data_IF_995154675945
#
_entry.id   IF_995154675945
#
_cell.length_a   1.000
_cell.length_b   1.000
_cell.length_c   1.000
_cell.angle_alpha   90.00
_cell.angle_beta   90.00
_cell.angle_gamma   90.00
#
_symmetry.space_group_name_H-M   'P 1'
#
loop_
_entity.id
_entity.type
_entity.pdbx_description
1 polymer ?
#
# COMPACT_ATOMS: atom_id res chain seq x y z
N UNK A 1 48.40 -36.82 16.37
CA UNK A 1 46.98 -36.51 16.79
C UNK A 1 47.33 -35.24 17.62
N UNK A 2 47.95 -34.35 16.90
CA UNK A 2 48.13 -32.73 17.51
C UNK A 2 48.13 -31.98 16.78
N UNK A 3 47.17 -30.70 16.00
CA UNK A 3 47.61 -29.96 14.97
C UNK A 3 46.03 -29.39 14.24
N UNK A 4 44.96 -29.11 15.31
CA UNK A 4 43.50 -28.87 14.89
C UNK A 4 43.10 -27.71 15.15
N UNK A 5 43.76 -27.63 16.27
CA UNK A 5 43.08 -26.30 17.54
C UNK A 5 43.37 -25.46 17.70
N UNK A 6 44.65 -24.65 17.12
CA UNK A 6 45.56 -23.29 17.31
C UNK A 6 44.90 -21.85 16.12
N UNK A 7 44.36 -22.57 14.97
CA UNK A 7 43.49 -20.85 14.17
C UNK A 7 42.60 -20.48 14.56
N UNK A 8 41.81 -21.47 15.48
CA UNK A 8 40.36 -20.46 15.43
C UNK A 8 40.42 -19.63 17.02
N UNK A 9 41.06 -19.66 17.51
CA UNK A 9 40.97 -18.56 18.91
C UNK A 9 41.50 -17.37 18.33
N UNK A 10 42.80 -16.86 17.47
CA UNK A 10 43.04 -15.83 17.01
C UNK A 10 42.51 -15.09 16.57
N UNK A 11 41.64 -15.30 15.35
CA UNK A 11 40.42 -14.27 14.61
C UNK A 11 39.35 -13.99 15.44
N UNK A 12 38.39 -14.43 16.50
CA UNK A 12 38.17 -13.77 17.31
C UNK A 12 38.14 -13.12 18.20
N UNK A 13 39.54 -12.59 18.56
CA UNK A 13 39.97 -11.74 19.38
C UNK A 13 40.62 -10.96 18.47
N UNK A 14 40.18 -10.48 17.09
CA UNK A 14 40.97 -9.27 16.64
C UNK A 14 39.89 -8.32 16.08
N UNK A 15 38.20 -8.71 16.12
CA UNK A 15 37.25 -7.90 15.71
C UNK A 15 36.73 -7.44 16.94
N UNK A 16 36.81 -7.70 18.11
CA UNK A 16 36.54 -7.03 19.42
C UNK A 16 36.28 -5.48 19.60
N UNK A 17 37.47 -4.82 19.20
CA UNK A 17 37.54 -3.63 19.21
C UNK A 17 37.49 -2.46 17.39
N UNK A 18 36.35 -2.65 17.04
CA UNK A 18 35.97 -1.84 16.16
C UNK A 18 34.84 -1.19 17.08
N UNK A 19 34.50 0.02 18.03
CA UNK A 19 33.61 0.68 18.16
C UNK A 19 32.56 0.51 17.20
N UNK A 20 31.18 -0.23 17.49
CA UNK A 20 29.95 0.22 16.66
C UNK A 20 29.89 1.63 16.55
N UNK A 21 30.22 1.89 14.72
CA UNK A 21 29.89 3.26 14.08
C UNK A 21 28.40 3.65 14.88
N UNK A 22 28.20 5.03 14.72
CA UNK A 22 27.09 5.49 15.34
C UNK A 22 25.81 4.68 14.70
N UNK A 23 25.98 5.23 13.23
CA UNK A 23 24.87 4.35 12.79
C UNK A 23 24.61 2.96 12.77
N UNK A 24 25.26 1.97 13.64
CA UNK A 24 25.46 0.47 13.82
C UNK A 24 24.81 0.73 14.92
N UNK A 25 24.94 1.82 16.11
CA UNK A 25 24.49 1.80 17.30
C UNK A 25 23.30 1.99 16.76
N UNK A 26 22.45 2.83 16.25
CA UNK A 26 21.45 3.35 16.04
C UNK A 26 20.98 2.34 15.40
N UNK A 27 21.18 1.08 14.46
CA UNK A 27 20.42 0.13 13.83
C UNK A 27 19.83 -0.71 14.72
N UNK A 28 20.79 -1.08 15.79
CA UNK A 28 20.75 -2.14 16.75
C UNK A 28 19.77 -1.45 17.93
N UNK A 29 19.60 -0.08 18.34
CA UNK A 29 18.90 0.20 18.93
C UNK A 29 17.55 0.09 18.65
N UNK A 30 17.93 0.54 17.03
CA UNK A 30 15.94 0.15 16.53
C UNK A 30 15.52 -1.07 16.28
N UNK A 31 16.59 -1.71 15.93
CA UNK A 31 15.55 -3.69 16.43
C UNK A 31 15.53 -4.21 17.40
N UNK A 32 16.57 -3.20 18.65
CA UNK A 32 15.97 -3.40 19.69
C UNK A 32 14.73 -3.53 20.41
N UNK A 33 14.13 -1.86 19.72
CA UNK A 33 12.50 -1.78 20.27
C UNK A 33 11.58 -2.89 19.76
N UNK A 34 10.20 -2.59 20.95
CA UNK A 34 9.45 -3.40 20.80
C UNK A 34 8.83 -2.95 19.05
N UNK A 35 8.08 -4.16 18.89
CA UNK A 35 7.50 -4.05 16.81
C UNK A 35 6.72 -2.94 16.74
N UNK A 36 5.76 -2.08 17.89
CA UNK A 36 5.41 -1.23 18.00
C UNK A 36 5.84 0.00 17.87
N UNK A 37 6.87 -0.05 18.97
CA UNK A 37 7.44 1.52 18.95
C UNK A 37 8.61 1.79 16.99
N UNK A 38 9.06 0.06 16.93
CA UNK A 38 9.85 0.37 15.56
C UNK A 38 9.03 0.82 14.39
N UNK A 39 7.47 0.25 14.43
CA UNK A 39 6.60 0.89 13.58
C UNK A 39 6.33 2.68 13.82
N UNK A 40 6.13 3.22 15.27
CA UNK A 40 6.23 4.53 15.49
C UNK A 40 7.43 5.21 14.70
N UNK A 41 8.11 5.12 14.62
CA UNK A 41 9.62 5.36 14.39
C UNK A 41 9.59 5.73 12.92
N UNK A 42 9.56 4.38 12.27
CA UNK A 42 9.20 4.14 10.64
C UNK A 42 8.25 5.10 10.32
N UNK A 43 7.25 5.47 10.60
CA UNK A 43 5.98 6.16 10.82
C UNK A 43 6.50 7.37 10.84
N UNK A 44 7.35 7.68 11.78
CA UNK A 44 7.28 9.16 11.88
C UNK A 44 8.55 9.54 11.33
N UNK A 45 9.28 9.01 10.71
CA UNK A 45 10.81 8.94 9.80
C UNK A 45 10.18 9.21 8.32
N UNK A 46 9.08 8.28 8.06
CA UNK A 46 8.43 8.68 6.99
C UNK A 46 7.67 10.00 6.77
N UNK A 47 6.84 10.46 7.89
CA UNK A 47 6.36 11.84 8.26
C UNK A 47 7.35 12.86 8.00
N UNK A 48 8.73 12.74 8.62
CA UNK A 48 9.58 13.77 8.70
C UNK A 48 10.44 13.75 7.05
N UNK A 49 10.52 12.67 6.26
CA UNK A 49 10.90 12.50 5.22
C UNK A 49 10.06 13.13 3.87
N UNK A 50 8.60 13.44 4.41
CA UNK A 50 7.57 13.90 4.17
C UNK A 50 7.78 15.36 4.41
N UNK A 51 8.57 15.96 4.17
CA UNK A 51 8.13 17.33 4.45
C UNK A 51 7.57 18.06 3.28
N UNK A 52 6.57 17.36 2.74
CA UNK A 52 5.60 17.63 1.39
C UNK A 52 5.49 19.48 1.23
N UNK A 53 5.79 19.44 0.14
CA UNK A 53 5.41 20.76 -0.68
C UNK A 53 4.21 20.89 -0.49
N UNK A 54 3.29 20.84 0.23
CA UNK A 54 1.63 21.48 0.74
C UNK A 54 1.36 22.53 0.12
N UNK A 55 2.28 23.22 -0.25
CA UNK A 55 1.63 24.80 -0.62
C UNK A 55 1.43 24.89 -2.29
N UNK A 56 2.09 23.86 -2.87
CA UNK A 56 1.46 23.96 -4.29
C UNK A 56 -0.08 22.43 -4.56
N UNK A 57 -1.11 23.11 -5.15
CA UNK A 57 -2.11 22.33 -5.55
C UNK A 57 -1.66 20.92 -6.37
N UNK A 58 -0.81 21.31 -7.57
CA UNK A 58 -0.08 20.18 -8.38
C UNK A 58 0.10 19.30 -7.55
N UNK A 59 0.84 19.36 -6.29
CA UNK A 59 1.95 18.76 -5.53
C UNK A 59 1.08 17.89 -4.60
N UNK A 60 -0.30 18.40 -4.22
CA UNK A 60 -1.54 17.53 -3.58
C UNK A 60 -1.75 16.44 -3.83
N UNK A 61 -2.07 16.67 -5.18
CA UNK A 61 -3.22 15.49 -5.59
C UNK A 61 -1.84 14.45 -6.07
N UNK A 62 -0.50 14.64 -6.66
CA UNK A 62 0.10 13.56 -6.56
C UNK A 62 0.72 13.09 -5.82
N UNK A 63 0.58 13.80 -4.63
CA UNK A 63 1.45 13.06 -3.58
C UNK A 63 0.52 12.01 -2.90
N UNK A 64 -1.03 12.45 -2.98
CA UNK A 64 -2.07 11.66 -2.59
C UNK A 64 -2.20 10.23 -3.26
N UNK A 65 -2.02 10.38 -4.80
CA UNK A 65 -2.34 9.31 -5.08
C UNK A 65 -1.24 8.39 -5.72
N UNK A 66 -0.07 8.86 -4.94
CA UNK A 66 1.26 8.15 -4.90
C UNK A 66 1.23 6.99 -4.13
N UNK A 67 0.98 7.51 -2.64
CA UNK A 67 0.88 6.42 -1.42
C UNK A 67 -0.47 6.71 -1.36
N UNK A 68 -1.79 6.18 -1.71
CA UNK A 68 -3.20 6.10 -1.34
C UNK A 68 -3.58 5.75 0.08
N UNK A 69 -2.51 5.09 0.78
CA UNK A 69 -2.80 4.42 1.94
C UNK A 69 -2.88 5.72 2.75
N UNK A 70 -1.23 6.03 2.91
CA UNK A 70 -0.91 6.98 3.40
C UNK A 70 -1.45 8.32 3.05
N UNK A 71 -2.20 8.79 2.30
CA UNK A 71 -3.15 10.13 2.16
C UNK A 71 -4.75 10.03 3.02
N UNK A 72 -4.74 8.77 2.68
CA UNK A 72 -6.16 8.49 3.44
C UNK A 72 -5.88 8.78 5.30
N UNK A 73 -4.52 8.02 5.45
CA UNK A 73 -4.30 8.24 6.77
C UNK A 73 -4.26 9.45 7.57
N UNK A 74 -3.58 10.47 6.25
CA UNK A 74 -2.52 11.11 6.79
C UNK A 74 -4.35 12.58 6.46
N UNK A 75 -5.14 13.02 7.70
CA UNK A 75 -6.38 14.05 7.29
C UNK A 75 -5.68 15.30 6.88
N UNK A 76 -4.76 15.51 7.19
CA UNK A 76 -4.93 17.24 7.12
C UNK A 76 -4.45 17.23 5.19
N UNK A 77 -3.68 16.12 4.34
CA UNK A 77 -4.06 16.36 3.15
C UNK A 77 -5.58 15.81 2.68
N UNK A 78 -6.48 14.97 3.08
CA UNK A 78 -7.57 14.96 2.81
C UNK A 78 -8.14 16.16 2.57
N UNK A 79 -7.99 17.03 3.84
CA UNK A 79 -9.21 18.32 4.33
C UNK A 79 -8.49 19.27 3.44
N UNK A 80 -6.95 19.72 3.03
CA UNK A 80 -6.34 20.34 1.88
C UNK A 80 -7.22 20.32 0.35
N UNK A 81 -7.34 18.47 0.10
CA UNK A 81 -7.76 18.50 -1.22
C UNK A 81 -8.98 18.89 -0.93
N UNK A 82 -10.50 18.20 -0.34
CA UNK A 82 -11.43 18.84 -0.22
C UNK A 82 -11.87 20.47 -0.54
N UNK A 83 -10.77 21.43 -0.08
CA UNK A 83 -10.95 22.48 0.52
C UNK A 83 -10.84 22.97 -1.17
N UNK A 84 -10.07 22.87 -2.56
CA UNK A 84 -9.64 22.81 -3.43
C UNK A 84 -10.37 22.20 -4.23
N UNK A 85 -11.43 20.84 -4.00
CA UNK A 85 -12.16 20.72 -5.11
C UNK A 85 -13.25 21.42 -5.55
N UNK A 86 -13.38 22.36 -4.61
CA UNK A 86 -14.78 23.53 -5.65
C UNK A 86 -14.10 24.41 -6.79
N UNK A 87 -12.55 24.13 -7.05
CA UNK A 87 -12.26 24.51 -8.31
C UNK A 87 -12.02 23.87 -9.60
N UNK A 88 -12.90 23.42 -10.13
CA UNK A 88 -13.20 22.71 -11.33
C UNK A 88 -11.76 21.99 -12.09
N UNK A 89 -10.34 23.10 -12.33
CA UNK A 89 -9.45 22.14 -13.15
C UNK A 89 -8.76 21.31 -11.88
N UNK A 90 -8.95 21.73 -10.41
CA UNK A 90 -8.73 21.07 -9.65
C UNK A 90 -9.33 19.43 -9.19
N UNK A 91 -11.06 19.55 -9.26
CA UNK A 91 -11.57 18.55 -9.37
C UNK A 91 -11.53 17.82 -10.73
N UNK A 92 -11.36 18.00 -11.76
CA UNK A 92 -10.91 17.32 -13.07
C UNK A 92 -9.67 16.80 -12.54
N UNK A 93 -8.28 17.34 -12.12
CA UNK A 93 -7.10 16.43 -12.00
C UNK A 93 -7.03 15.78 -10.96
N UNK A 94 -8.14 16.26 -9.88
CA UNK A 94 -7.99 14.65 -8.87
C UNK A 94 -9.23 13.54 -9.55
N UNK A 95 -10.16 13.77 -9.99
CA UNK A 95 -10.84 12.73 -11.27
C UNK A 95 -10.03 11.89 -11.99
N UNK A 96 -9.48 12.17 -12.49
CA UNK A 96 -8.30 11.68 -13.56
C UNK A 96 -6.98 11.29 -13.50
N UNK A 97 -6.92 11.69 -11.86
CA UNK A 97 -5.56 11.11 -11.13
C UNK A 97 -5.97 9.66 -10.21
N UNK A 98 -7.26 9.97 -9.66
CA UNK A 98 -7.93 9.15 -9.19
C UNK A 98 -8.60 7.79 -9.75
N UNK A 99 -9.15 8.03 -11.47
CA UNK A 99 -9.10 6.93 -12.32
C UNK A 99 -8.03 6.12 -13.05
N UNK A 100 -7.08 7.09 -12.86
CA UNK A 100 -5.55 6.69 -12.98
C UNK A 100 -5.40 5.42 -11.74
N UNK A 101 -5.08 5.99 -10.53
CA UNK A 101 -4.75 5.31 -9.69
C UNK A 101 -5.51 4.19 -9.54
N UNK A 102 -6.54 4.12 -9.49
CA UNK A 102 -7.49 2.59 -9.59
C UNK A 102 -7.53 2.10 -10.76
N UNK A 103 -7.08 2.08 -11.87
CA UNK A 103 -6.94 1.17 -12.74
C UNK A 103 -5.76 0.86 -12.76
N UNK A 104 -4.83 1.62 -12.10
CA UNK A 104 -3.05 0.72 -12.12
C UNK A 104 -3.17 -0.19 -10.57
N UNK A 105 -4.02 -0.05 -9.82
CA UNK A 105 -4.21 -1.17 -8.67
C UNK A 105 -4.20 -2.80 -9.66
N UNK A 106 -3.03 -3.71 -9.77
CA UNK A 106 -2.92 -4.87 -10.45
C UNK A 106 -2.63 -6.18 -9.12
N UNK A 107 -3.95 -6.77 -9.01
CA UNK A 107 -3.74 -7.93 -8.25
C UNK A 107 -4.19 -9.09 -8.76
N UNK A 108 -3.95 -10.92 -8.84
CA UNK A 108 -4.39 -11.61 -9.23
C UNK A 108 -4.34 -11.13 -10.66
N UNK A 109 -5.42 -11.94 -11.29
CA UNK A 109 -5.70 -12.07 -12.47
C UNK A 109 -7.36 -11.20 -13.01
N UNK A 110 -7.99 -10.96 -12.16
CA UNK A 110 -9.36 -10.24 -12.26
C UNK A 110 -9.11 -8.69 -11.30
N UNK A 111 -8.35 -8.56 -10.23
CA UNK A 111 -8.23 -7.12 -10.09
C UNK A 111 -7.62 -6.21 -10.89
N UNK A 112 -8.20 -5.86 -11.97
CA UNK A 112 -7.67 -5.44 -13.07
C UNK A 112 -8.55 -4.29 -13.58
N UNK A 113 -8.91 -3.31 -14.96
CA UNK A 113 -9.63 -2.54 -15.44
C UNK A 113 -10.30 -3.84 -16.46
N UNK A 114 -9.20 -4.27 -17.72
CA UNK A 114 -10.14 -5.58 -18.38
C UNK A 114 -9.31 -6.89 -17.91
N UNK A 115 -10.08 -7.72 -18.23
CA UNK A 115 -9.74 -9.30 -17.98
C UNK A 115 -9.56 -9.37 -19.29
N UNK A 116 -8.14 -10.32 -19.58
CA UNK A 116 -7.65 -10.81 -20.83
C UNK A 116 -7.29 -11.79 -20.98
N UNK A 117 -8.22 -12.79 -21.08
CA UNK A 117 -7.62 -14.22 -20.63
C UNK A 117 -6.36 -15.20 -21.39
N UNK A 118 -5.89 -14.07 -22.52
CA UNK A 118 -4.38 -14.23 -23.51
C UNK A 118 -3.11 -14.13 -22.38
N UNK A 119 -3.44 -13.53 -21.29
CA UNK A 119 -2.32 -12.95 -19.90
C UNK A 119 -2.32 -14.20 -19.46
N UNK A 120 -3.46 -14.42 -18.96
CA UNK A 120 -3.05 -16.01 -17.85
C UNK A 120 -4.64 -16.95 -18.12
N UNK A 121 -3.90 -17.87 -18.87
CA UNK A 121 -4.62 -19.23 -19.71
C UNK A 121 -5.16 -19.54 -18.35
N UNK A 122 -4.20 -19.88 -17.66
CA UNK A 122 -4.53 -20.47 -15.86
C UNK A 122 -4.03 -19.20 -14.50
N UNK A 123 -4.95 -18.74 -13.78
CA UNK A 123 -4.64 -17.72 -12.94
C UNK A 123 -3.54 -18.24 -12.07
N UNK A 124 -1.96 -17.82 -11.70
CA UNK A 124 -1.29 -18.05 -11.56
C UNK A 124 -1.62 -17.98 -9.72
N UNK A 125 -2.38 -17.18 -9.23
CA UNK A 125 -2.69 -17.11 -7.58
C UNK A 125 -4.06 -18.11 -7.28
N UNK A 126 -3.53 -19.30 -7.69
CA UNK A 126 -4.95 -20.04 -6.50
C UNK A 126 -5.51 -19.94 -5.36
N UNK A 127 -6.84 -19.76 -5.15
CA UNK A 127 -7.53 -19.54 -4.11
C UNK A 127 -6.90 -18.21 -2.97
N UNK A 128 -6.87 -16.38 -3.48
CA UNK A 128 -7.06 -15.55 -3.18
C UNK A 128 -7.92 -15.08 -3.30
N UNK A 129 -8.50 -14.36 -2.12
CA UNK A 129 -10.62 -13.80 -2.16
C UNK A 129 -10.21 -12.82 -1.98
N UNK A 130 -9.15 -11.89 -2.53
CA UNK A 130 -8.99 -10.37 -3.40
C UNK A 130 -9.50 -10.85 -4.75
N UNK A 131 -8.90 -11.84 -5.12
CA UNK A 131 -9.20 -12.09 -6.93
C UNK A 131 -10.50 -12.50 -7.25
N UNK A 132 -10.96 -13.30 -6.42
CA UNK A 132 -11.96 -13.91 -6.09
C UNK A 132 -12.97 -12.72 -5.99
N UNK A 133 -12.99 -11.54 -5.58
CA UNK A 133 -13.77 -10.89 -5.19
C UNK A 133 -14.16 -9.96 -6.11
N UNK A 134 -12.68 -9.50 -6.83
CA UNK A 134 -12.41 -8.94 -8.23
C UNK A 134 -13.14 -9.61 -9.62
N UNK A 135 -13.37 -10.82 -8.99
CA UNK A 135 -13.54 -11.41 -10.22
C UNK A 135 -15.28 -11.58 -10.49
N UNK A 136 -16.16 -11.75 -9.49
CA UNK A 136 -17.50 -11.47 -9.18
C UNK A 136 -17.43 -9.81 -9.22
N UNK A 137 -16.91 -9.45 -9.12
CA UNK A 137 -17.46 -7.60 -9.49
C UNK A 137 -17.37 -7.47 -10.66
N UNK A 138 -16.10 -7.78 -11.55
CA UNK A 138 -16.18 -7.56 -12.74
C UNK A 138 -17.17 -8.29 -13.70
N UNK A 139 -17.71 -9.65 -13.01
CA UNK A 139 -18.87 -10.24 -13.82
C UNK A 139 -19.80 -9.75 -13.74
N UNK A 140 -20.39 -8.87 -12.58
CA UNK A 140 -21.49 -7.78 -12.25
C UNK A 140 -21.35 -6.87 -12.97
N UNK A 141 -20.21 -6.16 -13.14
CA UNK A 141 -20.10 -5.01 -14.20
C UNK A 141 -20.31 -5.29 -15.28
N UNK A 142 -19.86 -6.62 -15.92
CA UNK A 142 -19.99 -6.82 -17.41
C UNK A 142 -21.48 -7.41 -17.43
N UNK A 143 -22.37 -7.83 -16.95
CA UNK A 143 -23.33 -7.73 -17.05
C UNK A 143 -24.77 -6.94 -16.49
N UNK A 144 -23.92 -5.83 -16.08
CA UNK A 144 -24.79 -4.26 -16.15
C UNK A 144 -24.28 -3.14 -17.32
N UNK A 145 -23.49 -3.79 -18.12
CA UNK A 145 -22.63 -2.71 -19.65
C UNK A 145 -21.84 -1.51 -18.67
N UNK A 146 -21.29 -1.51 -17.07
CA UNK A 146 -20.55 -0.45 -16.20
C UNK A 146 -18.59 -1.19 -16.51
N UNK A 147 -18.26 0.02 -16.18
CA UNK A 147 -16.95 0.50 -16.52
C UNK A 147 -16.64 -0.28 -14.64
N UNK A 148 -14.75 -0.91 -14.71
CA UNK A 148 -14.17 -1.30 -13.90
C UNK A 148 -14.19 0.49 -12.90
N UNK A 149 -14.25 1.31 -13.24
CA UNK A 149 -14.80 2.64 -12.64
C UNK A 149 -15.97 2.96 -12.56
N UNK A 150 -16.81 2.81 -11.67
CA UNK A 150 -18.49 2.91 -11.43
C UNK A 150 -18.56 3.86 -10.61
N UNK A 151 -20.03 4.35 -10.63
CA UNK A 151 -20.72 4.90 -9.16
C UNK A 151 -21.70 4.14 -8.64
N UNK A 152 -21.48 2.82 -9.10
CA UNK A 152 -22.92 2.45 -8.99
C UNK A 152 -22.43 0.80 -7.97
N UNK A 153 -23.14 1.09 -6.50
CA UNK A 153 -22.92 0.60 -5.15
C UNK A 153 -23.39 -0.96 -5.33
N UNK A 154 -24.17 -1.13 -6.62
CA UNK A 154 -24.74 -2.45 -6.70
C UNK A 154 -23.54 -3.77 -6.47
N UNK A 155 -21.91 -3.54 -7.76
CA UNK A 155 -21.50 -4.53 -8.37
C UNK A 155 -20.37 -4.10 -7.10
N UNK A 156 -20.47 -2.81 -6.35
CA UNK A 156 -18.97 -2.78 -5.13
C UNK A 156 -19.41 -3.40 -3.92
N UNK A 157 -20.99 -3.61 -3.77
CA UNK A 157 -21.07 -4.45 -2.22
C UNK A 157 -19.95 -5.47 -1.49
N UNK A 158 -20.40 -6.75 -2.62
CA UNK A 158 -19.55 -7.51 -2.31
C UNK A 158 -18.20 -7.41 -2.40
N UNK A 159 -17.30 -6.55 -3.14
CA UNK A 159 -16.06 -6.42 -3.41
C UNK A 159 -15.50 -5.34 -2.24
N UNK A 160 -16.37 -4.41 -1.57
CA UNK A 160 -16.14 -3.61 -0.76
C UNK A 160 -16.19 -3.97 0.81
N UNK A 161 -17.43 -5.00 0.86
CA UNK A 161 -17.03 -5.94 2.08
C UNK A 161 -16.53 -6.93 2.31
N UNK A 162 -15.78 -7.36 1.51
CA UNK A 162 -14.79 -8.83 1.63
C UNK A 162 -13.53 -7.26 2.05
N UNK A 163 -13.02 -5.86 1.29
CA UNK A 163 -11.79 -5.20 1.59
C UNK A 163 -12.11 -5.08 3.17
N UNK A 164 -13.38 -4.65 3.32
CA UNK A 164 -13.50 -4.03 4.88
C UNK A 164 -13.20 -5.22 5.76
N UNK A 165 -13.38 -6.36 5.76
CA UNK A 165 -13.56 -7.46 6.80
C UNK A 165 -12.02 -8.21 6.51
N UNK A 166 -11.40 -8.28 5.02
CA UNK A 166 -10.12 -8.65 5.47
C UNK A 166 -9.01 -7.59 5.87
N UNK A 167 -8.80 -6.22 5.95
CA UNK A 167 -8.16 -5.36 6.50
C UNK A 167 -8.06 -5.70 8.18
N UNK A 168 -9.58 -6.25 8.95
CA UNK A 168 -9.33 -6.51 10.15
C UNK A 168 -8.50 -6.65 11.26
N UNK A 169 -7.20 -6.47 11.55
CA UNK A 169 -6.35 -6.59 12.58
C UNK A 169 -5.04 -7.13 11.81
N UNK A 170 -4.73 -6.96 10.35
CA UNK A 170 -3.91 -7.29 9.92
C UNK A 170 -2.84 -6.41 9.34
N UNK A 171 -1.51 -6.97 9.61
CA UNK A 171 -0.83 -6.13 9.61
C UNK A 171 0.45 -6.09 8.22
N UNK A 172 1.04 -5.34 7.58
CA UNK A 172 1.55 -5.60 6.32
C UNK A 172 3.04 -5.88 6.78
N UNK A 173 3.49 -6.67 6.90
CA UNK A 173 4.96 -7.46 6.65
C UNK A 173 5.65 -6.78 5.46
N UNK A 174 6.54 -5.90 5.27
CA UNK A 174 7.00 -4.99 4.35
C UNK A 174 8.34 -5.92 4.17
N UNK A 175 8.95 -6.68 5.19
CA UNK A 175 10.00 -7.03 4.72
C UNK A 175 9.52 -8.96 4.65
N UNK A 176 8.45 -8.66 4.37
CA UNK A 176 8.03 -9.88 3.23
C UNK A 176 7.20 -9.97 2.37
N UNK A 177 7.87 -10.47 1.11
CA UNK A 177 6.71 -9.91 -0.04
C UNK A 177 6.37 -11.54 -0.67
N UNK A 178 5.25 -11.92 0.68
CA UNK A 178 4.72 -13.18 -0.07
C UNK A 178 3.67 -12.59 -0.84
N UNK A 179 2.54 -13.95 -1.17
CA UNK A 179 1.45 -13.56 -1.59
C UNK A 179 -0.07 -12.89 -0.96
N UNK A 180 0.37 -13.39 0.69
CA UNK A 180 -0.75 -12.42 1.46
C UNK A 180 -0.19 -10.64 1.74
N UNK A 181 1.09 -10.85 2.02
CA UNK A 181 1.30 -9.35 1.93
C UNK A 181 0.91 -8.53 1.15
N UNK A 182 1.11 -9.29 -0.82
CA UNK A 182 0.92 -8.79 -1.32
C UNK A 182 -0.84 -8.28 -1.68
N UNK A 183 -1.42 -9.65 -1.13
CA UNK A 183 -3.31 -9.03 -1.53
C UNK A 183 -3.62 -7.81 0.02
N UNK A 184 -2.85 -8.14 1.21
CA UNK A 184 -2.89 -7.32 2.29
C UNK A 184 -2.70 -5.82 1.66
N UNK A 185 -1.60 -5.56 1.02
CA UNK A 185 -1.03 -4.07 0.43
C UNK A 185 -2.16 -3.78 -0.56
N UNK A 186 -2.59 -4.95 -1.65
CA UNK A 186 -3.74 -3.91 -2.71
C UNK A 186 -5.17 -3.69 -2.31
N UNK A 187 -5.54 -4.75 -1.00
CA UNK A 187 -6.61 -4.43 -0.67
C UNK A 187 -6.92 -3.47 0.03
N UNK A 188 -5.62 -3.06 1.24
CA UNK A 188 -5.17 -0.99 1.42
C UNK A 188 -5.20 -0.58 0.44
N UNK A 189 -4.57 -0.63 -0.55
CA UNK A 189 -4.98 0.32 -1.68
C UNK A 189 -6.42 0.74 -2.45
N UNK A 190 -6.70 -0.12 -2.63
CA UNK A 190 -8.22 -0.23 -3.34
C UNK A 190 -9.29 0.33 -1.93
N UNK A 191 -9.21 -0.10 -0.85
CA UNK A 191 -10.16 0.32 0.21
C UNK A 191 -9.77 1.80 0.60
N UNK A 192 -8.14 2.08 0.36
CA UNK A 192 -7.96 4.06 0.39
C UNK A 192 -8.48 4.86 -0.42
N UNK A 193 -8.10 4.26 -1.67
CA UNK A 193 -9.15 5.03 -2.75
C UNK A 193 -10.40 5.16 -2.82
N UNK A 194 -10.82 4.14 -2.30
CA UNK A 194 -12.70 4.04 -2.10
C UNK A 194 -12.93 5.23 -1.22
N UNK A 195 -12.69 5.25 -0.42
CA UNK A 195 -12.47 6.23 0.98
C UNK A 195 -12.35 7.45 0.76
N UNK A 196 -10.90 7.95 0.52
CA UNK A 196 -10.63 8.94 -0.52
C UNK A 196 -11.63 9.58 -1.45
N UNK A 197 -12.04 9.03 -2.34
CA UNK A 197 -13.39 9.53 -3.39
C UNK A 197 -14.60 10.06 -2.49
N UNK A 198 -15.11 8.84 -1.77
CA UNK A 198 -15.86 9.16 -0.70
C UNK A 198 -16.29 10.09 0.39
N UNK A 199 -15.01 10.40 0.79
CA UNK A 199 -14.37 11.65 1.62
C UNK A 199 -14.90 12.54 0.87
N UNK A 200 -13.88 12.67 -0.13
CA UNK A 200 -14.20 14.20 -1.14
C UNK A 200 -15.33 14.63 -1.74
N UNK A 201 -16.05 13.42 -1.83
CA UNK A 201 -17.23 13.77 -2.29
C UNK A 201 -18.56 13.63 -1.87
N UNK A 202 -18.55 13.71 -0.80
CA UNK A 202 -19.42 14.51 0.27
C UNK A 202 -19.51 15.64 0.63
#
# INVERSE_FOLDING_TARGET
>A
MIDFIFTNILISAVLSVIAPSEKQKEIRHFNSLPQKEQREIKETEKRKRIEFDTKSNVNLIKNCFEDPIFCFEYKPLINRIKENIKNEVFATEFNNSFNSSFKNVKFGCFCRESFDPDIYPVCPIEKSQLDLACQKRQKCLFEQNQTWINSNLKCDSEFVNYLEKFKKGKYIDYDKFDNESIELYNSQKLTSLINIKREITK
#
